data_IF_201623076873
#
_entry.id   IF_201623076873
#
_cell.length_a   1.000
_cell.length_b   1.000
_cell.length_c   1.000
_cell.angle_alpha   90.00
_cell.angle_beta   90.00
_cell.angle_gamma   90.00
#
_symmetry.space_group_name_H-M   'P 1'
#
loop_
_entity.id
_entity.type
_entity.pdbx_description
1 polymer ?
#
# COMPACT_ATOMS: atom_id res chain seq x y z
N UNK A 1 -11.77 19.52 -5.05
CA UNK A 1 -11.78 18.73 -3.90
C UNK A 1 -9.91 18.30 -4.29
N UNK A 2 -9.22 18.30 -3.07
CA UNK A 2 -7.62 17.59 -3.80
C UNK A 2 -7.48 16.29 -2.82
N UNK A 3 -6.96 15.48 -4.13
CA UNK A 3 -6.51 13.91 -3.70
C UNK A 3 -5.28 13.92 -3.86
N UNK A 4 -4.51 13.38 -2.51
CA UNK A 4 -3.04 12.92 -2.23
C UNK A 4 -3.04 11.13 -2.00
N UNK A 5 -2.01 10.21 -3.34
CA UNK A 5 -1.67 9.29 -3.04
C UNK A 5 -0.30 9.40 -1.60
N UNK A 6 -0.15 8.29 -1.24
CA UNK A 6 0.84 8.09 0.19
C UNK A 6 1.62 6.88 0.01
N UNK A 7 2.50 7.07 -0.13
CA UNK A 7 3.56 5.56 0.04
C UNK A 7 4.75 5.52 1.18
N UNK A 8 4.92 5.03 1.89
CA UNK A 8 6.00 4.48 2.19
C UNK A 8 7.30 3.41 1.45
N UNK A 9 8.31 3.80 1.34
CA UNK A 9 9.51 3.34 0.42
C UNK A 9 10.43 2.91 1.52
N UNK A 10 11.31 1.93 0.85
CA UNK A 10 12.62 1.41 1.66
C UNK A 10 13.60 0.44 0.78
N UNK A 11 14.63 0.94 -0.10
CA UNK A 11 15.05 0.55 -1.04
C UNK A 11 14.04 -0.64 -1.91
N UNK A 12 12.80 0.81 -2.52
CA UNK A 12 12.06 0.34 -3.32
C UNK A 12 12.22 0.32 -4.76
N UNK A 13 12.96 0.71 -5.20
CA UNK A 13 13.75 1.50 -6.69
C UNK A 13 12.61 0.71 -7.90
N UNK A 14 12.55 -0.02 -7.96
CA UNK A 14 11.54 -1.16 -9.08
C UNK A 14 11.05 -0.69 -8.64
N UNK A 15 9.85 -0.81 -7.27
CA UNK A 15 8.42 -0.62 -7.69
C UNK A 15 7.83 0.58 -7.68
N UNK A 16 8.56 1.55 -7.32
CA UNK A 16 8.53 2.98 -6.95
C UNK A 16 7.81 4.28 -8.21
N UNK A 17 8.70 4.05 -8.93
CA UNK A 17 8.30 4.61 -10.62
C UNK A 17 6.91 4.06 -11.06
N UNK A 18 6.59 2.77 -10.89
CA UNK A 18 5.32 2.19 -11.21
C UNK A 18 4.22 3.01 -9.89
N UNK A 19 4.46 3.06 -8.89
CA UNK A 19 3.74 3.41 -8.18
C UNK A 19 3.22 4.39 -8.83
N UNK A 20 4.31 5.52 -8.78
CA UNK A 20 4.03 7.15 -9.10
C UNK A 20 3.71 7.34 -10.20
N UNK A 21 3.97 6.65 -11.40
CA UNK A 21 2.82 6.34 -12.75
C UNK A 21 1.97 6.01 -12.38
N UNK A 22 1.23 5.51 -11.29
CA UNK A 22 -0.13 4.69 -11.18
C UNK A 22 -1.29 5.87 -10.35
N UNK A 23 -0.56 6.63 -9.79
CA UNK A 23 -1.21 7.84 -9.27
C UNK A 23 -1.07 9.07 -9.93
N UNK A 24 -0.67 9.50 -11.31
CA UNK A 24 -0.29 10.28 -11.56
C UNK A 24 -1.87 11.51 -12.27
N UNK A 25 -3.06 10.57 -11.70
CA UNK A 25 -4.32 11.21 -11.79
C UNK A 25 -4.29 12.18 -10.54
N UNK A 26 -3.44 11.82 -9.57
CA UNK A 26 -4.00 12.34 -8.31
C UNK A 26 -3.33 13.90 -7.92
N UNK A 27 -3.47 14.72 -7.09
CA UNK A 27 -2.98 16.01 -7.79
C UNK A 27 -1.53 15.97 -6.87
N UNK A 28 -1.43 15.04 -5.61
CA UNK A 28 0.04 15.18 -5.06
C UNK A 28 0.38 13.33 -4.74
N UNK A 29 1.74 13.14 -4.88
CA UNK A 29 2.13 11.76 -4.80
C UNK A 29 3.10 12.03 -3.02
N UNK A 30 3.25 11.62 -1.90
CA UNK A 30 3.74 12.17 -1.09
C UNK A 30 4.47 10.63 -1.36
N UNK A 31 6.15 10.60 -0.87
CA UNK A 31 6.97 9.49 -0.58
C UNK A 31 7.51 9.73 0.23
N UNK A 32 7.54 8.92 1.57
CA UNK A 32 8.10 8.85 2.68
C UNK A 32 9.60 7.51 3.23
N UNK A 33 10.70 8.33 2.53
CA UNK A 33 11.60 7.01 2.75
C UNK A 33 11.74 6.51 3.89
N UNK A 34 12.26 5.42 4.15
CA UNK A 34 12.60 5.17 5.49
C UNK A 34 14.54 5.02 5.56
N UNK A 35 14.82 5.62 4.78
CA UNK A 35 16.75 5.56 4.96
C UNK A 35 17.48 4.52 4.05
N UNK A 36 16.68 4.88 2.44
CA UNK A 36 17.31 3.54 1.84
C UNK A 36 18.64 3.75 1.26
N UNK A 37 19.35 2.53 1.26
CA UNK A 37 20.67 2.62 0.97
C UNK A 37 21.67 3.40 0.04
N UNK A 38 20.47 3.95 -1.03
CA UNK A 38 20.72 4.74 -1.91
C UNK A 38 19.46 5.68 -2.48
N UNK A 39 19.21 7.08 -1.92
CA UNK A 39 18.54 7.49 -2.40
C UNK A 39 18.14 8.28 -3.89
N UNK A 40 19.43 8.12 -4.90
CA UNK A 40 19.49 8.66 -5.92
C UNK A 40 18.17 8.74 -7.29
N UNK A 41 17.89 7.38 -6.83
CA UNK A 41 16.76 6.75 -7.39
C UNK A 41 15.08 7.42 -7.22
N UNK A 42 14.99 7.68 -5.55
CA UNK A 42 14.33 8.98 -5.40
C UNK A 42 13.84 10.25 -5.76
N UNK A 43 15.47 11.33 -6.44
CA UNK A 43 15.30 12.41 -6.85
C UNK A 43 15.44 11.95 -8.42
N UNK A 44 15.59 10.77 -9.30
CA UNK A 44 14.97 10.61 -10.44
C UNK A 44 13.83 10.71 -10.48
N UNK A 45 13.03 10.02 -9.37
CA UNK A 45 11.19 9.77 -10.27
C UNK A 45 10.56 10.80 -9.51
N UNK A 46 10.90 11.96 -8.55
CA UNK A 46 10.40 13.09 -8.20
C UNK A 46 10.73 14.17 -9.82
N UNK A 47 12.03 14.08 -9.89
CA UNK A 47 12.52 14.91 -11.25
C UNK A 47 11.69 14.30 -12.41
N UNK A 48 10.85 13.59 -12.55
CA UNK A 48 10.16 12.92 -13.54
C UNK A 48 8.94 13.05 -13.48
N UNK A 49 7.98 13.37 -12.65
CA UNK A 49 6.59 13.73 -12.02
C UNK A 49 6.47 14.94 -11.67
N UNK A 50 5.83 15.64 -11.68
CA UNK A 50 5.64 17.36 -11.27
C UNK A 50 4.54 16.82 -9.75
N UNK A 51 4.20 16.13 -9.72
CA UNK A 51 3.10 15.98 -8.54
C UNK A 51 3.97 14.93 -7.62
N UNK A 52 5.25 14.63 -8.11
CA UNK A 52 5.70 13.52 -6.51
C UNK A 52 6.82 14.86 -5.85
N UNK A 53 6.25 14.13 -4.31
CA UNK A 53 7.64 14.99 -4.13
C UNK A 53 8.11 13.86 -2.24
N UNK A 54 8.93 13.93 -2.02
CA UNK A 54 9.83 12.81 -1.09
C UNK A 54 10.37 13.85 0.11
N UNK A 55 10.21 13.09 1.28
CA UNK A 55 10.91 13.28 2.50
C UNK A 55 11.43 12.09 3.30
N UNK A 56 12.46 12.28 3.82
CA UNK A 56 13.04 11.11 4.86
C UNK A 56 11.76 11.10 5.84
N UNK A 57 11.72 9.72 6.78
CA UNK A 57 10.68 9.72 7.78
C UNK A 57 12.01 10.26 9.12
N UNK A 58 10.76 11.53 9.51
CA UNK A 58 11.10 12.25 10.63
C UNK A 58 11.04 11.49 12.30
N UNK A 59 10.92 10.54 12.05
CA UNK A 59 10.80 9.41 13.55
C UNK A 59 11.72 8.98 14.35
N UNK A 60 11.48 8.39 14.75
CA UNK A 60 12.69 7.74 16.12
C UNK A 60 12.43 5.98 14.68
N UNK A 61 13.96 5.25 14.83
CA UNK A 61 13.62 4.04 14.08
C UNK A 61 14.30 2.94 15.26
N UNK A 62 13.34 2.15 14.80
CA UNK A 62 13.59 0.81 16.07
C UNK A 62 14.52 -0.09 15.68
N UNK A 63 15.38 -0.27 15.86
CA UNK A 63 16.40 -1.48 15.95
C UNK A 63 15.89 -2.74 16.44
N UNK A 64 15.33 -4.01 15.24
CA UNK A 64 14.90 -5.33 16.00
C UNK A 64 16.02 -6.49 14.82
N UNK A 65 16.52 -6.94 15.78
CA UNK A 65 17.19 -8.61 14.63
C UNK A 65 18.29 -7.96 13.94
N UNK A 66 19.02 -6.59 13.86
CA UNK A 66 20.22 -6.66 13.49
C UNK A 66 19.35 -5.50 11.78
N UNK A 67 17.89 -5.43 11.78
CA UNK A 67 17.25 -4.22 11.49
C UNK A 67 16.95 -3.00 11.74
N UNK A 68 17.35 -2.22 11.19
CA UNK A 68 16.56 -0.70 11.95
C UNK A 68 15.77 0.15 10.90
N UNK A 69 14.14 0.00 11.18
CA UNK A 69 13.38 0.53 10.57
C UNK A 69 12.18 1.30 11.23
N UNK A 70 11.59 2.56 10.66
CA UNK A 70 10.99 3.16 11.07
C UNK A 70 9.56 1.68 11.53
N UNK A 71 8.97 2.45 12.97
CA UNK A 71 7.67 1.68 12.90
C UNK A 71 6.41 1.89 11.80
N UNK A 72 6.24 0.85 11.30
CA UNK A 72 5.41 0.88 10.32
C UNK A 72 3.97 1.91 10.30
N UNK A 73 3.10 2.05 11.89
CA UNK A 73 2.57 2.83 12.05
C UNK A 73 3.08 4.64 12.27
N UNK A 74 3.92 4.58 12.79
CA UNK A 74 4.55 5.89 12.33
C UNK A 74 5.16 6.13 11.85
N UNK A 75 5.60 5.35 10.61
CA UNK A 75 5.95 5.87 9.13
C UNK A 75 4.85 6.40 8.62
N UNK A 76 3.34 5.96 8.51
CA UNK A 76 2.77 5.74 8.04
C UNK A 76 1.86 6.64 7.96
N UNK A 77 1.32 7.20 9.74
CA UNK A 77 1.02 8.42 10.19
C UNK A 77 1.62 9.56 10.36
N UNK A 78 3.12 9.59 9.55
CA UNK A 78 3.85 10.90 9.06
C UNK A 78 3.77 11.23 8.03
N UNK A 79 2.83 10.03 7.29
CA UNK A 79 2.91 10.21 5.84
C UNK A 79 1.07 11.07 5.48
N UNK A 80 0.21 10.46 6.38
CA UNK A 80 -1.04 11.09 6.56
C UNK A 80 -0.92 12.78 7.18
N UNK A 81 -0.30 12.71 8.06
CA UNK A 81 0.11 14.03 8.86
C UNK A 81 0.51 15.03 7.59
N UNK A 82 1.72 14.65 7.06
CA UNK A 82 1.98 15.25 5.67
C UNK A 82 1.33 15.90 4.35
N UNK A 83 0.23 14.90 4.33
CA UNK A 83 -0.73 15.22 3.61
C UNK A 83 -1.90 15.98 3.82
N UNK A 84 -1.93 16.00 4.75
CA UNK A 84 -2.86 16.89 6.05
C UNK A 84 -2.77 18.17 6.46
N UNK A 85 -0.85 18.66 6.04
CA UNK A 85 -0.62 19.60 6.16
C UNK A 85 -0.30 20.36 4.84
N UNK A 86 -0.28 19.70 3.70
CA UNK A 86 -0.51 20.18 2.44
C UNK A 86 -2.19 20.63 1.76
N UNK A 87 -3.08 20.41 2.94
CA UNK A 87 -4.25 20.41 2.80
C UNK A 87 -5.49 19.02 1.85
N UNK A 88 -4.59 18.15 1.80
CA UNK A 88 -5.57 17.25 1.20
C UNK A 88 -6.50 16.95 1.58
N UNK A 89 -7.80 16.75 0.89
CA UNK A 89 -9.13 16.00 1.26
C UNK A 89 -9.61 14.76 1.34
N UNK A 90 -9.01 14.26 0.24
CA UNK A 90 -8.57 12.57 0.50
C UNK A 90 -7.43 12.16 0.45
N UNK A 91 -6.61 11.42 1.49
CA UNK A 91 -5.71 10.42 1.25
C UNK A 91 -5.96 9.35 1.38
N UNK A 92 -4.70 8.70 -0.05
CA UNK A 92 -5.12 7.19 -0.80
C UNK A 92 -3.44 6.50 -0.27
N UNK A 93 -3.50 5.71 0.64
CA UNK A 93 -2.69 5.21 1.24
C UNK A 93 -2.53 3.53 0.42
N UNK A 94 -1.39 3.36 -0.17
CA UNK A 94 -1.26 1.71 -0.37
C UNK A 94 0.74 1.57 -0.37
N UNK A 95 0.86 0.33 -0.39
CA UNK A 95 1.98 -0.54 -0.28
C UNK A 95 3.05 0.02 -1.41
N UNK A 96 3.96 0.09 -1.56
CA UNK A 96 5.14 0.14 -3.26
C UNK A 96 5.15 -0.51 -4.11
N UNK A 97 4.45 -1.63 -3.75
CA UNK A 97 4.40 -2.80 -4.60
C UNK A 97 2.54 -3.38 -4.97
N UNK A 98 1.95 -2.12 -4.18
CA UNK A 98 0.60 -1.85 -4.86
C UNK A 98 0.52 -1.02 -5.81
N UNK A 99 -0.44 -1.10 -6.78
CA UNK A 99 -1.28 -0.31 -7.80
C UNK A 99 -2.93 -0.69 -8.09
N UNK A 100 -3.45 0.45 -8.43
CA UNK A 100 -4.95 0.12 -8.75
C UNK A 100 -4.79 -0.27 -10.24
N UNK A 101 -5.59 -0.63 -10.85
CA UNK A 101 -5.76 -1.28 -12.31
C UNK A 101 -6.04 -0.32 -12.92
N UNK A 102 -6.24 -0.14 -14.37
CA UNK A 102 -6.19 0.67 -15.25
C UNK A 102 -7.74 1.06 -15.32
N UNK A 103 -8.54 0.56 -15.23
CA UNK A 103 -10.28 0.65 -15.22
C UNK A 103 -10.77 1.62 -13.89
N UNK A 104 -9.70 1.09 -12.49
CA UNK A 104 -10.24 2.48 -11.60
C UNK A 104 -9.40 3.58 -11.75
N UNK A 105 -7.96 3.37 -12.65
CA UNK A 105 -7.40 4.38 -12.37
C UNK A 105 -8.07 5.48 -13.35
N UNK A 106 -8.84 5.20 -14.30
CA UNK A 106 -9.34 6.06 -15.40
C UNK A 106 -10.81 6.40 -14.84
N UNK A 107 -11.13 5.63 -14.02
CA UNK A 107 -12.44 6.85 -13.18
C UNK A 107 -11.98 7.06 -11.37
N UNK A 108 -10.77 6.88 -11.14
CA UNK A 108 -10.75 6.77 -9.86
C UNK A 108 -10.83 8.51 -9.01
N UNK A 109 -10.91 9.59 -9.77
CA UNK A 109 -11.06 10.89 -9.57
C UNK A 109 -12.60 10.64 -9.30
N UNK A 110 -13.55 10.64 -10.37
CA UNK A 110 -14.99 10.64 -10.32
C UNK A 110 -15.34 10.03 -9.19
N UNK A 111 -14.98 8.76 -8.97
CA UNK A 111 -15.33 7.95 -8.16
C UNK A 111 -15.14 7.95 -6.92
N UNK A 112 -14.02 9.42 -6.29
CA UNK A 112 -13.90 9.48 -4.82
C UNK A 112 -14.37 11.05 -5.01
N UNK A 113 -14.85 11.49 -6.02
CA UNK A 113 -15.58 13.01 -5.99
C UNK A 113 -16.77 12.63 -5.58
N UNK A 114 -17.70 11.44 -6.15
CA UNK A 114 -18.59 11.49 -5.94
C UNK A 114 -19.36 10.55 -4.97
N UNK A 115 -18.36 10.22 -3.88
CA UNK A 115 -18.29 9.56 -2.53
C UNK A 115 -19.01 10.18 -1.67
N UNK A 116 -19.96 9.57 -1.41
CA UNK A 116 -20.42 10.65 0.55
C UNK A 116 -19.93 9.74 1.61
N UNK A 117 -19.18 8.85 1.22
CA UNK A 117 -18.24 7.73 2.81
C UNK A 117 -17.41 8.83 3.13
N UNK A 118 -16.94 7.81 4.28
CA UNK A 118 -15.56 8.35 4.91
C UNK A 118 -14.40 7.42 4.06
N UNK A 119 -14.96 6.71 3.82
CA UNK A 119 -13.51 5.29 3.56
C UNK A 119 -14.04 4.49 2.18
N UNK A 120 -12.68 4.42 1.28
CA UNK A 120 -13.21 3.38 0.66
C UNK A 120 -11.98 1.88 0.36
N UNK A 121 -12.91 1.20 0.31
CA UNK A 121 -11.97 -0.44 0.49
C UNK A 121 -11.90 -0.69 -1.12
N UNK A 122 -10.48 -1.20 -1.92
CA UNK A 122 -10.86 -2.04 -2.76
C UNK A 122 -10.44 -3.40 -2.48
N UNK A 123 -10.75 -4.24 -3.53
CA UNK A 123 -10.90 -5.89 -3.71
C UNK A 123 -9.14 -5.61 -4.30
N UNK A 124 -8.06 -6.54 -3.41
CA UNK A 124 -6.71 -6.95 -3.65
C UNK A 124 -6.65 -7.55 -4.18
N UNK A 125 -5.20 -8.08 -5.35
CA UNK A 125 -5.15 -9.28 -6.17
C UNK A 125 -3.73 -9.60 -6.22
N UNK A 126 -3.10 -10.17 -5.90
CA UNK A 126 -1.59 -10.28 -5.66
C UNK A 126 -1.11 -11.14 -7.12
N UNK A 127 -0.17 -10.85 -7.54
CA UNK A 127 0.43 -11.18 -8.83
C UNK A 127 1.57 -12.27 -8.44
N UNK A 128 1.61 -13.21 -8.69
CA UNK A 128 3.12 -14.03 -8.80
C UNK A 128 3.46 -14.65 -10.14
N UNK A 129 4.41 -13.77 -11.00
CA UNK A 129 4.97 -14.24 -12.13
C UNK A 129 3.94 -13.41 -13.30
N UNK A 130 3.88 -13.73 -13.73
CA UNK A 130 2.01 -13.88 -15.04
C UNK A 130 1.08 -13.98 -14.24
N UNK A 131 0.52 -14.63 -13.38
CA UNK A 131 -0.59 -15.46 -12.61
C UNK A 131 -0.95 -13.92 -11.61
N UNK A 132 -2.08 -13.90 -11.60
CA UNK A 132 -3.07 -13.61 -10.68
C UNK A 132 -3.80 -14.67 -9.41
N UNK A 133 -3.97 -14.03 -8.39
CA UNK A 133 -4.54 -14.82 -7.16
C UNK A 133 -5.09 -14.23 -6.74
N UNK A 134 -6.53 -14.59 -6.04
CA UNK A 134 -7.09 -14.52 -5.04
C UNK A 134 -6.72 -14.86 -3.90
N UNK A 135 -6.43 -14.32 -2.16
CA UNK A 135 -6.16 -14.64 -1.25
C UNK A 135 -7.36 -15.37 -0.89
N UNK A 136 -7.01 -16.54 -0.43
CA UNK A 136 -7.81 -17.67 0.32
C UNK A 136 -8.21 -16.50 1.49
N UNK A 137 -9.72 -16.22 1.99
CA UNK A 137 -9.68 -16.06 2.96
C UNK A 137 -10.11 -17.19 3.76
N UNK A 138 -10.02 -17.14 4.89
CA UNK A 138 -9.81 -18.26 6.37
C UNK A 138 -11.39 -18.19 6.76
N UNK A 139 -12.02 -17.31 5.96
CA UNK A 139 -13.81 -17.26 6.68
C UNK A 139 -14.68 -17.82 5.52
N UNK A 140 -15.57 -18.38 5.90
CA UNK A 140 -16.70 -18.76 4.95
C UNK A 140 -17.54 -18.10 4.68
N UNK A 141 -18.03 -17.44 3.21
CA UNK A 141 -18.54 -16.88 2.69
C UNK A 141 -18.14 -15.35 2.43
N UNK A 142 -17.17 -15.44 1.29
CA UNK A 142 -17.45 -13.72 0.40
C UNK A 142 -16.84 -13.04 0.47
N UNK A 143 -16.57 -12.48 1.78
CA UNK A 143 -15.58 -11.74 1.84
C UNK A 143 -13.87 -11.28 1.30
N UNK A 144 -13.74 -11.08 0.10
CA UNK A 144 -12.59 -10.60 -0.23
C UNK A 144 -12.24 -9.46 0.79
N UNK A 145 -10.97 -10.20 0.50
CA UNK A 145 -9.59 -8.90 1.25
C UNK A 145 -9.89 -7.89 0.80
N UNK A 146 -10.45 -6.56 1.41
CA UNK A 146 -10.63 -5.31 0.84
C UNK A 146 -9.38 -4.28 1.36
N UNK A 147 -8.34 -4.28 0.89
CA UNK A 147 -7.37 -3.36 1.79
C UNK A 147 -8.08 -1.78 1.90
N UNK A 148 -7.77 -1.21 2.98
CA UNK A 148 -8.03 0.32 2.95
C UNK A 148 -7.10 1.10 1.89
N UNK A 149 -7.78 1.60 1.28
CA UNK A 149 -7.45 2.51 0.57
C UNK A 149 -7.20 4.09 0.17
N UNK A 150 -8.73 4.36 -0.12
CA UNK A 150 -8.54 5.86 0.46
C UNK A 150 -9.60 6.34 1.62
N UNK A 151 -9.10 7.50 2.37
CA UNK A 151 -10.17 7.70 3.32
C UNK A 151 -10.37 9.58 3.20
N UNK A 152 -11.26 9.78 3.65
CA UNK A 152 -11.10 11.18 4.19
C UNK A 152 -10.02 11.85 4.95
N UNK A 153 -9.19 13.13 4.73
CA UNK A 153 -8.19 13.77 5.39
C UNK A 153 -9.08 14.05 7.06
N UNK A 154 -8.33 14.28 7.71
CA UNK A 154 -8.79 15.42 9.09
C UNK A 154 -10.03 14.65 9.57
N UNK A 155 -10.78 13.25 9.43
CA UNK A 155 -11.22 12.75 9.93
C UNK A 155 -10.29 11.23 11.35
N UNK A 156 -9.24 12.00 11.48
CA UNK A 156 -8.88 11.39 12.67
C UNK A 156 -8.35 9.03 11.95
N UNK A 157 -8.40 9.19 11.26
CA UNK A 157 -7.91 8.19 10.25
C UNK A 157 -6.40 7.74 10.78
N UNK A 158 -5.97 6.79 11.58
CA UNK A 158 -4.76 6.48 11.65
C UNK A 158 -4.21 5.35 11.96
N UNK A 159 -2.93 4.68 12.09
CA UNK A 159 -2.43 3.40 12.01
C UNK A 159 -2.25 3.01 13.91
N UNK A 160 -2.56 2.11 14.39
CA UNK A 160 -2.09 1.90 15.91
C UNK A 160 -0.31 1.78 15.59
N UNK A 161 -0.11 2.76 16.78
CA UNK A 161 1.63 2.02 17.13
C UNK A 161 1.84 0.87 18.26
N UNK A 162 2.12 0.44 17.81
CA UNK A 162 2.85 -0.74 18.86
C UNK A 162 4.49 -0.35 18.49
N UNK A 163 5.41 -0.30 20.02
CA UNK A 163 6.94 0.00 19.51
C UNK A 163 7.62 -1.66 20.20
N UNK A 164 6.75 -2.40 20.38
CA UNK A 164 7.16 -3.65 20.97
C UNK A 164 6.79 -4.32 19.91
N UNK A 165 5.82 -4.13 18.57
CA UNK A 165 5.55 -4.73 17.77
C UNK A 165 5.63 -3.87 16.36
N UNK A 166 6.94 -3.31 15.87
CA UNK A 166 7.03 -2.48 15.19
C UNK A 166 6.47 -2.50 13.03
N UNK A 167 6.28 -4.24 13.28
CA UNK A 167 5.78 -4.61 11.93
C UNK A 167 4.57 -4.75 12.05
N UNK A 168 3.63 -4.74 13.11
CA UNK A 168 2.08 -5.21 13.60
C UNK A 168 1.26 -4.12 13.18
N UNK A 169 0.86 -3.48 12.35
CA UNK A 169 -0.47 -2.49 12.58
C UNK A 169 -1.72 -2.65 12.52
N UNK A 170 -2.76 -1.88 12.68
CA UNK A 170 -4.05 -1.85 12.88
C UNK A 170 -4.61 -0.90 12.23
N UNK A 171 -5.49 -0.57 11.05
CA UNK A 171 -6.20 0.92 11.15
C UNK A 171 -7.01 1.20 12.02
N UNK A 172 -7.39 2.32 12.61
CA UNK A 172 -8.16 3.00 13.47
C UNK A 172 -9.04 3.68 12.87
N UNK A 173 -9.90 3.19 12.43
CA UNK A 173 -11.05 3.81 11.78
C UNK A 173 -12.03 4.88 13.03
N UNK A 174 -12.17 6.21 13.37
CA UNK A 174 -13.55 6.24 13.64
C UNK A 174 -14.57 5.91 13.70
N UNK A 175 -15.51 5.91 14.99
CA UNK A 175 -16.36 4.69 15.31
C UNK A 175 -17.95 5.07 14.44
N UNK A 176 -17.94 6.21 14.20
CA UNK A 176 -19.18 6.40 13.16
C UNK A 176 -18.78 6.45 11.80
N UNK A 177 -17.66 6.05 11.16
CA UNK A 177 -17.22 6.46 10.07
C UNK A 177 -17.62 5.18 8.87
N UNK A 178 -18.13 5.54 7.54
CA UNK A 178 -19.09 5.04 6.70
C UNK A 178 -18.25 4.10 5.66
N UNK A 179 -17.97 3.51 5.47
CA UNK A 179 -17.44 2.78 4.08
C UNK A 179 -18.08 2.59 2.74
N UNK A 180 -17.61 2.81 1.89
CA UNK A 180 -17.96 2.25 0.60
C UNK A 180 -17.20 1.20 0.37
N UNK A 181 -17.39 -0.03 -0.13
CA UNK A 181 -16.57 -1.53 -1.01
C UNK A 181 -16.73 -1.29 -2.45
N UNK A 182 -15.74 -1.31 -3.09
CA UNK A 182 -15.66 -1.40 -4.29
C UNK A 182 -15.47 -2.78 -5.06
N UNK A 183 -16.34 -2.96 -5.62
CA UNK A 183 -16.46 -4.41 -6.12
C UNK A 183 -15.58 -4.42 -7.41
N UNK A 184 -15.58 -5.66 -8.02
CA UNK A 184 -14.55 -6.19 -9.05
C UNK A 184 -15.61 -5.60 -10.34
N UNK A 185 -15.07 -4.93 -11.18
CA UNK A 185 -14.10 -5.46 -11.86
C UNK A 185 -12.61 -4.08 -11.41
N UNK A 186 -12.72 -3.33 -10.04
CA UNK A 186 -12.12 -2.59 -9.44
C UNK A 186 -11.28 -3.24 -8.45
N UNK A 187 -9.83 -3.02 -8.56
CA UNK A 187 -8.96 -3.87 -7.96
C UNK A 187 -7.76 -3.40 -7.48
N UNK A 188 -7.02 -3.18 -6.61
CA UNK A 188 -5.79 -2.99 -6.20
C UNK A 188 -4.81 -4.40 -6.53
N UNK A 189 -3.61 -4.36 -7.50
CA UNK A 189 -2.75 -5.21 -7.74
C UNK A 189 -1.72 -5.24 -7.60
N UNK A 190 -1.20 -6.25 -6.58
CA UNK A 190 -0.21 -6.24 -5.24
C UNK A 190 0.68 -7.02 -6.43
N UNK A 191 1.94 -6.76 -6.13
CA UNK A 191 3.12 -7.56 -6.98
C UNK A 191 4.26 -7.74 -5.53
N UNK A 192 4.05 -8.57 -4.69
CA UNK A 192 4.76 -9.03 -4.10
C UNK A 192 6.06 -10.25 -4.25
N UNK A 193 5.50 -10.61 -5.53
CA UNK A 193 6.47 -12.27 -5.59
C UNK A 193 6.90 -12.05 -7.35
N UNK A 194 7.48 -11.02 -7.86
CA UNK A 194 7.50 -10.75 -8.88
C UNK A 194 8.16 -12.19 -9.85
N UNK A 195 9.52 -12.46 -9.07
CA UNK A 195 9.62 -14.00 -8.97
C UNK A 195 10.36 -14.70 -7.62
N UNK A 196 11.24 -16.03 -8.39
CA UNK A 196 11.58 -17.00 -7.25
C UNK A 196 12.65 -15.91 -6.19
N UNK A 197 13.26 -15.50 -6.61
CA UNK A 197 14.31 -14.93 -5.98
C UNK A 197 13.79 -13.65 -4.76
N UNK A 198 12.50 -13.04 -5.29
CA UNK A 198 11.93 -12.11 -4.59
C UNK A 198 11.07 -13.21 -3.52
N UNK A 199 10.24 -14.01 -3.52
CA UNK A 199 10.03 -15.19 -2.72
C UNK A 199 11.09 -15.31 -1.71
N UNK A 200 12.30 -15.73 -2.06
CA UNK A 200 13.00 -16.18 -1.05
C UNK A 200 13.76 -15.54 -0.02
N UNK A 201 13.85 -13.93 -0.63
CA UNK A 201 14.03 -13.12 0.10
C UNK A 201 13.05 -12.98 1.28
N UNK A 202 11.85 -12.49 0.82
CA UNK A 202 11.08 -12.61 1.75
C UNK A 202 10.69 -13.35 2.73
N UNK A 203 10.59 -14.73 2.16
CA UNK A 203 10.71 -16.27 3.09
C UNK A 203 11.97 -15.86 4.26
N UNK A 204 12.96 -15.78 3.61
CA UNK A 204 14.12 -15.42 4.67
C UNK A 204 13.86 -14.48 5.38
N UNK A 205 13.48 -13.43 5.10
CA UNK A 205 12.99 -12.25 6.16
C UNK A 205 11.97 -12.39 6.92
N UNK A 206 10.99 -13.33 6.87
CA UNK A 206 9.88 -13.50 7.31
C UNK A 206 10.07 -14.23 8.47
N UNK A 207 11.04 -15.43 7.96
CA UNK A 207 11.52 -16.41 9.26
C UNK A 207 12.08 -15.89 10.00
N UNK A 208 12.79 -14.78 10.05
CA UNK A 208 13.88 -14.00 11.08
C UNK A 208 12.59 -13.03 11.87
N UNK A 209 11.58 -12.79 11.45
CA UNK A 209 11.37 -11.88 12.11
C UNK A 209 9.77 -12.14 12.42
N UNK A 210 9.20 -13.50 11.89
CA UNK A 210 7.43 -13.63 13.12
C UNK A 210 8.26 -15.26 13.14
N UNK A 211 9.37 -16.77 12.82
CA UNK A 211 9.60 -17.52 13.42
C UNK A 211 9.53 -18.43 12.37
N UNK A 212 9.72 -19.64 12.83
CA UNK A 212 10.14 -21.02 11.47
C UNK A 212 8.69 -20.91 10.95
N UNK A 213 7.59 -20.80 11.01
CA UNK A 213 6.69 -21.17 10.54
C UNK A 213 6.26 -20.36 9.06
N UNK A 214 7.04 -18.99 9.41
CA UNK A 214 6.96 -18.12 7.73
C UNK A 214 8.51 -19.19 6.78
N UNK A 215 9.01 -19.79 7.45
CA UNK A 215 9.96 -20.45 6.01
C UNK A 215 9.72 -21.33 5.10
N UNK A 216 8.69 -21.78 5.43
CA UNK A 216 7.95 -22.70 4.40
C UNK A 216 6.52 -21.97 4.08
N UNK A 217 6.61 -20.56 3.79
CA UNK A 217 5.39 -19.97 3.13
C UNK A 217 5.24 -20.09 1.70
N UNK A 218 4.42 -20.20 1.01
CA UNK A 218 4.31 -20.55 -0.05
C UNK A 218 2.96 -19.77 -0.40
N UNK A 219 2.94 -18.66 -1.33
CA UNK A 219 2.25 -17.55 -1.72
C UNK A 219 1.00 -18.43 -2.33
N UNK A 220 1.36 -19.56 -3.25
CA UNK A 220 0.59 -20.14 -3.88
C UNK A 220 -0.66 -20.91 -2.73
N UNK A 221 -0.08 -21.67 -1.59
CA UNK A 221 -1.02 -22.04 -0.61
C UNK A 221 -2.25 -20.93 0.01
N UNK A 222 -2.09 -19.75 -0.21
CA UNK A 222 -3.12 -19.11 0.37
C UNK A 222 -4.11 -18.19 -0.83
N UNK A 223 -3.52 -19.00 -1.75
CA UNK A 223 -4.31 -17.73 -2.90
C UNK A 223 -5.33 -19.37 -3.84
N UNK A 224 -6.30 -18.64 -4.23
CA UNK A 224 -7.38 -19.36 -5.72
C UNK A 224 -6.32 -18.58 -6.85
N UNK A 225 -6.05 -19.54 -8.05
CA UNK A 225 -5.70 -18.88 -8.82
C UNK A 225 -6.92 -18.38 -10.14
N UNK A 226 -6.53 -17.09 -10.30
CA UNK A 226 -7.33 -16.51 -11.56
C UNK A 226 -7.48 -16.68 -13.18
N UNK A 227 -8.77 -16.97 -13.03
CA UNK A 227 -9.35 -17.53 -14.74
C UNK A 227 -9.22 -15.96 -15.12
N UNK A 228 -8.73 -15.59 -16.15
CA UNK A 228 -8.61 -13.86 -17.25
C UNK A 228 -7.97 -13.37 -16.52
N UNK A 229 -6.95 -13.17 -16.23
CA UNK A 229 -5.73 -12.28 -15.19
C UNK A 229 -5.97 -10.86 -16.48
N UNK A 230 -6.28 -10.70 -17.44
CA UNK A 230 -5.97 -9.60 -18.37
C UNK A 230 -7.27 -8.95 -18.05
N UNK A 231 -8.80 -9.85 -18.00
CA UNK A 231 -9.48 -8.78 -17.64
C UNK A 231 -9.47 -7.76 -16.22
N UNK A 232 -9.10 -8.28 -15.01
CA UNK A 232 -7.93 -7.61 -13.97
C UNK A 232 -7.07 -6.58 -13.89
N UNK A 233 -6.15 -6.97 -15.06
CA UNK A 233 -5.13 -5.67 -15.54
C UNK A 233 -5.62 -4.60 -16.10
N UNK A 234 -6.51 -4.99 -17.13
CA UNK A 234 -7.36 -3.45 -17.78
C UNK A 234 -8.30 -3.16 -16.64
#
# INVERSE_FOLDING_TARGET
>A
MRITATVRTKNEEKNLRRFVESYQWADNVLIMDDFSDDETYLNEVVSEFENAQWKQFPGKRVAKEGITRAPHGNHINALFDWAEEIGTDWIIFDDCDCFPNKLFRSSAREIIEACKQDFIYLVRIYLYKDKGYFPYMSKPAGDWEASAYAFRANQGFRFSVDESLPYIQTFVRPDESYVLRLMPPYCLIHCPWPDDEAIAIKRDRYSRTYGERYSRFDPLNFAGELDNLEVWMD
#
